data_IF_929331467376
#
_entry.id   IF_929331467376
#
_cell.length_a   1.000
_cell.length_b   1.000
_cell.length_c   1.000
_cell.angle_alpha   90.00
_cell.angle_beta   90.00
_cell.angle_gamma   90.00
#
_symmetry.space_group_name_H-M   'P 1'
#
loop_
_entity.id
_entity.type
_entity.pdbx_description
1 polymer ?
2 branched ?
3 non-polymer ?
4 non-polymer ?
5 non-polymer ?
6 water ?
#
# COMPACT_ATOMS: atom_id res chain seq x y z
N UNK A 9 -23.59 -21.15 2.04
CA UNK A 9 -23.22 -19.73 1.94
C UNK A 9 -21.91 -19.55 1.14
N UNK A 10 -20.99 -18.64 1.59
CA UNK A 10 -19.69 -18.34 0.96
C UNK A 10 -18.76 -19.55 1.08
N UNK A 11 -18.92 -20.51 0.16
CA UNK A 11 -18.12 -21.73 0.17
C UNK A 11 -17.86 -22.32 -1.21
N UNK A 12 -17.17 -23.49 -1.27
CA UNK A 12 -16.87 -24.10 -2.58
C UNK A 12 -18.11 -24.35 -3.42
N UNK A 13 -18.06 -23.94 -4.69
CA UNK A 13 -19.14 -24.08 -5.67
C UNK A 13 -18.57 -24.67 -6.95
N UNK A 14 -18.98 -25.90 -7.26
CA UNK A 14 -18.55 -26.63 -8.45
C UNK A 14 -19.44 -26.25 -9.61
N UNK A 15 -18.84 -26.03 -10.78
CA UNK A 15 -19.54 -25.66 -12.01
C UNK A 15 -19.23 -26.76 -12.99
N UNK A 16 -20.22 -27.63 -13.27
CA UNK A 16 -20.07 -28.78 -14.16
C UNK A 16 -19.89 -28.34 -15.59
N UNK A 17 -18.85 -28.89 -16.28
CA UNK A 17 -18.50 -28.55 -17.66
C UNK A 17 -19.62 -28.75 -18.66
N UNK A 18 -20.42 -29.83 -18.47
CA UNK A 18 -21.57 -30.16 -19.32
C UNK A 18 -22.59 -29.02 -19.33
N UNK A 19 -22.79 -28.40 -18.15
CA UNK A 19 -23.71 -27.29 -17.91
C UNK A 19 -22.99 -25.94 -18.12
N UNK A 20 -22.48 -25.72 -19.35
CA UNK A 20 -21.75 -24.51 -19.75
C UNK A 20 -21.86 -24.26 -21.25
N UNK A 21 -21.32 -23.12 -21.75
CA UNK A 21 -21.35 -22.76 -23.17
C UNK A 21 -20.23 -23.47 -23.91
N UNK A 22 -20.60 -24.41 -24.79
CA UNK A 22 -19.66 -25.21 -25.56
C UNK A 22 -19.48 -24.66 -26.97
N UNK A 23 -18.22 -24.32 -27.33
CA UNK A 23 -17.86 -23.76 -28.63
C UNK A 23 -16.96 -24.77 -29.35
N UNK A 24 -17.55 -25.47 -30.32
CA UNK A 24 -16.87 -26.51 -31.09
C UNK A 24 -16.50 -27.74 -30.28
N UNK A 25 -17.17 -27.94 -29.14
CA UNK A 25 -16.95 -29.06 -28.22
C UNK A 25 -18.26 -29.82 -27.95
N UNK A 26 -18.15 -31.06 -27.41
CA UNK A 26 -19.30 -31.92 -27.10
C UNK A 26 -19.22 -32.54 -25.71
N UNK A 27 -20.38 -33.03 -25.21
CA UNK A 27 -20.52 -33.69 -23.91
C UNK A 27 -20.31 -35.21 -24.11
N UNK A 28 -19.58 -35.84 -23.18
CA UNK A 28 -19.32 -37.29 -23.22
C UNK A 28 -19.45 -37.94 -21.83
N UNK A 29 -19.61 -39.28 -21.79
CA UNK A 29 -19.81 -40.06 -20.57
C UNK A 29 -18.95 -41.36 -20.49
N UNK A 30 -18.08 -41.61 -21.50
CA UNK A 30 -17.22 -42.80 -21.58
C UNK A 30 -16.24 -42.99 -20.41
N UNK A 31 -15.44 -41.95 -20.06
CA UNK A 31 -14.46 -41.99 -18.98
C UNK A 31 -15.13 -42.15 -17.60
N UNK A 32 -14.43 -42.76 -16.63
CA UNK A 32 -14.92 -43.05 -15.29
C UNK A 32 -14.33 -42.08 -14.25
N UNK A 33 -15.19 -41.67 -13.29
CA UNK A 33 -14.82 -40.82 -12.17
C UNK A 33 -15.34 -39.40 -12.18
N UNK A 34 -16.07 -39.00 -13.24
CA UNK A 34 -16.60 -37.65 -13.38
C UNK A 34 -17.71 -37.36 -12.36
N UNK A 35 -18.04 -36.06 -12.22
CA UNK A 35 -19.10 -35.55 -11.34
C UNK A 35 -20.21 -35.01 -12.23
N UNK A 36 -21.44 -34.96 -11.71
CA UNK A 36 -22.59 -34.49 -12.46
C UNK A 36 -23.04 -35.45 -13.54
N UNK A 37 -23.46 -34.90 -14.68
CA UNK A 37 -23.97 -35.60 -15.86
C UNK A 37 -22.85 -36.30 -16.66
N UNK A 38 -21.74 -35.60 -16.88
CA UNK A 38 -20.62 -36.12 -17.65
C UNK A 38 -19.38 -35.26 -17.60
N UNK A 39 -18.84 -34.95 -18.80
CA UNK A 39 -17.64 -34.13 -19.03
C UNK A 39 -17.64 -33.59 -20.46
N UNK A 40 -16.72 -32.65 -20.77
CA UNK A 40 -16.60 -32.03 -22.10
C UNK A 40 -15.31 -32.48 -22.82
N UNK A 41 -15.44 -32.71 -24.14
CA UNK A 41 -14.37 -33.14 -25.05
C UNK A 41 -14.54 -32.50 -26.44
N UNK A 42 -13.57 -32.75 -27.32
CA UNK A 42 -13.56 -32.25 -28.69
C UNK A 42 -12.62 -31.07 -28.87
N UNK A 43 -11.47 -31.12 -28.18
CA UNK A 43 -10.44 -30.08 -28.22
C UNK A 43 -9.45 -30.31 -29.36
N UNK A 44 -9.93 -30.03 -30.60
CA UNK A 44 -9.17 -30.17 -31.84
C UNK A 44 -8.59 -28.81 -32.25
N UNK A 45 -9.44 -27.92 -32.81
CA UNK A 45 -9.10 -26.57 -33.26
C UNK A 45 -8.77 -25.67 -32.06
N UNK A 46 -8.04 -24.58 -32.31
CA UNK A 46 -7.64 -23.62 -31.29
C UNK A 46 -8.81 -22.86 -30.69
N UNK A 47 -9.81 -22.53 -31.53
CA UNK A 47 -11.03 -21.79 -31.17
C UNK A 47 -11.99 -22.56 -30.21
N UNK A 48 -11.75 -23.88 -30.02
CA UNK A 48 -12.55 -24.74 -29.13
C UNK A 48 -12.36 -24.32 -27.67
N UNK A 49 -13.49 -24.11 -26.96
CA UNK A 49 -13.50 -23.65 -25.57
C UNK A 49 -14.76 -24.03 -24.79
N UNK A 50 -14.72 -23.81 -23.45
CA UNK A 50 -15.82 -23.99 -22.50
C UNK A 50 -16.00 -22.62 -21.83
N UNK A 51 -17.11 -21.93 -22.09
CA UNK A 51 -17.37 -20.64 -21.45
C UNK A 51 -18.33 -20.83 -20.26
N UNK A 52 -17.80 -20.75 -19.03
CA UNK A 52 -18.55 -20.86 -17.78
C UNK A 52 -19.08 -19.49 -17.41
N UNK A 53 -20.39 -19.38 -17.13
CA UNK A 53 -21.03 -18.12 -16.75
C UNK A 53 -21.25 -18.08 -15.23
N UNK A 54 -20.38 -17.35 -14.50
CA UNK A 54 -20.44 -17.22 -13.04
C UNK A 54 -20.77 -15.77 -12.67
N UNK A 55 -21.50 -15.58 -11.57
CA UNK A 55 -21.86 -14.26 -11.07
C UNK A 55 -21.59 -14.14 -9.57
N UNK A 56 -21.28 -12.91 -9.11
CA UNK A 56 -21.06 -12.63 -7.69
C UNK A 56 -21.81 -11.38 -7.25
N UNK A 57 -22.18 -11.31 -5.97
CA UNK A 57 -22.95 -10.19 -5.40
C UNK A 57 -22.13 -8.91 -5.27
N UNK A 58 -20.84 -9.06 -4.90
CA UNK A 58 -19.83 -8.01 -4.74
C UNK A 58 -18.64 -8.42 -5.59
N UNK A 59 -17.54 -7.67 -5.52
CA UNK A 59 -16.32 -8.04 -6.24
C UNK A 59 -15.42 -8.74 -5.24
N UNK A 60 -15.28 -10.07 -5.40
CA UNK A 60 -14.49 -10.95 -4.52
C UNK A 60 -13.36 -11.62 -5.29
N UNK A 61 -12.41 -12.19 -4.54
CA UNK A 61 -11.25 -12.95 -5.02
C UNK A 61 -11.50 -14.44 -4.68
N UNK A 62 -11.60 -15.29 -5.71
CA UNK A 62 -11.86 -16.72 -5.57
C UNK A 62 -10.64 -17.57 -5.97
N UNK A 63 -10.51 -18.76 -5.38
CA UNK A 63 -9.45 -19.70 -5.75
C UNK A 63 -10.01 -20.59 -6.84
N UNK A 64 -9.21 -20.88 -7.88
CA UNK A 64 -9.64 -21.72 -9.00
C UNK A 64 -8.99 -23.12 -8.98
N UNK A 65 -9.81 -24.13 -9.32
CA UNK A 65 -9.46 -25.54 -9.41
C UNK A 65 -10.18 -26.10 -10.62
N UNK A 66 -9.46 -26.90 -11.42
CA UNK A 66 -10.03 -27.53 -12.61
C UNK A 66 -9.98 -29.02 -12.43
N UNK A 67 -11.11 -29.71 -12.69
CA UNK A 67 -11.20 -31.17 -12.64
C UNK A 67 -11.04 -31.67 -14.09
N UNK A 68 -9.88 -32.27 -14.37
CA UNK A 68 -9.47 -32.71 -15.71
C UNK A 68 -9.08 -34.20 -15.77
N UNK A 69 -9.07 -34.75 -17.01
CA UNK A 69 -8.61 -36.10 -17.36
C UNK A 69 -7.67 -35.95 -18.57
N UNK A 70 -6.37 -36.19 -18.34
CA UNK A 70 -5.33 -36.08 -19.37
C UNK A 70 -4.97 -37.46 -19.98
N UNK A 71 -6.00 -38.16 -20.51
CA UNK A 71 -5.90 -39.51 -21.10
C UNK A 71 -5.03 -39.57 -22.38
N UNK A 72 -4.84 -38.43 -23.08
CA UNK A 72 -4.01 -38.35 -24.29
C UNK A 72 -2.60 -37.79 -23.97
N UNK A 73 -2.08 -38.12 -22.79
CA UNK A 73 -0.77 -37.67 -22.30
C UNK A 73 -0.82 -36.26 -21.71
N UNK A 74 0.29 -35.80 -21.06
CA UNK A 74 0.31 -34.46 -20.46
C UNK A 74 0.14 -33.35 -21.48
N UNK A 75 -0.79 -32.42 -21.17
CA UNK A 75 -1.15 -31.30 -22.03
C UNK A 75 -1.12 -29.96 -21.29
N UNK A 76 -1.35 -28.86 -22.02
CA UNK A 76 -1.40 -27.50 -21.48
C UNK A 76 -2.71 -26.83 -21.90
N UNK A 77 -3.27 -25.97 -21.02
CA UNK A 77 -4.56 -25.30 -21.25
C UNK A 77 -4.44 -23.80 -21.05
N UNK A 78 -5.31 -23.05 -21.73
CA UNK A 78 -5.41 -21.61 -21.57
C UNK A 78 -6.71 -21.28 -20.80
N UNK A 79 -6.57 -20.54 -19.68
CA UNK A 79 -7.69 -20.11 -18.84
C UNK A 79 -7.87 -18.60 -19.03
N UNK A 80 -9.09 -18.15 -19.34
CA UNK A 80 -9.39 -16.74 -19.62
C UNK A 80 -10.49 -16.19 -18.68
N UNK A 81 -10.15 -15.14 -17.93
CA UNK A 81 -11.08 -14.45 -17.03
C UNK A 81 -11.63 -13.17 -17.69
N UNK A 82 -12.95 -13.14 -17.92
CA UNK A 82 -13.68 -12.00 -18.51
C UNK A 82 -13.04 -11.48 -19.81
N UNK A 83 -12.67 -12.41 -20.72
CA UNK A 83 -12.03 -12.13 -22.02
C UNK A 83 -10.70 -11.33 -21.85
N UNK A 84 -9.95 -11.65 -20.80
CA UNK A 84 -8.66 -11.04 -20.48
C UNK A 84 -7.50 -11.83 -21.04
N UNK A 85 -6.34 -11.74 -20.38
CA UNK A 85 -5.14 -12.46 -20.78
C UNK A 85 -5.29 -13.95 -20.46
N UNK A 86 -4.62 -14.83 -21.25
CA UNK A 86 -4.61 -16.28 -21.01
C UNK A 86 -3.75 -16.60 -19.79
N UNK A 87 -3.89 -17.81 -19.28
CA UNK A 87 -3.10 -18.31 -18.17
C UNK A 87 -2.96 -19.81 -18.41
N UNK A 88 -1.72 -20.25 -18.67
CA UNK A 88 -1.43 -21.64 -18.97
C UNK A 88 -1.46 -22.50 -17.74
N UNK A 89 -2.32 -23.52 -17.75
CA UNK A 89 -2.43 -24.50 -16.67
C UNK A 89 -1.93 -25.83 -17.23
N UNK A 90 -1.00 -26.46 -16.52
CA UNK A 90 -0.40 -27.71 -16.94
C UNK A 90 -1.14 -28.94 -16.35
N UNK A 91 -1.53 -29.89 -17.21
CA UNK A 91 -2.19 -31.14 -16.86
C UNK A 91 -1.12 -32.26 -16.92
N UNK A 92 -0.59 -32.75 -15.78
CA UNK A 92 0.58 -33.66 -15.81
C UNK A 92 0.45 -35.12 -16.27
N UNK A 93 -0.63 -35.87 -15.95
CA UNK A 93 -0.61 -37.30 -16.34
C UNK A 93 -1.43 -37.61 -17.64
N UNK A 94 -2.59 -38.29 -17.64
CA UNK A 94 -3.35 -38.85 -16.53
C UNK A 94 -4.30 -39.97 -16.92
N UNK A 95 -4.44 -40.98 -16.04
CA UNK A 95 -5.31 -42.15 -16.24
C UNK A 95 -6.77 -41.92 -15.79
N UNK A 96 -6.95 -41.20 -14.65
CA UNK A 96 -8.26 -40.89 -14.05
C UNK A 96 -8.56 -39.37 -14.03
N UNK A 97 -9.65 -38.97 -13.33
CA UNK A 97 -10.03 -37.56 -13.17
C UNK A 97 -9.42 -37.04 -11.88
N UNK A 98 -8.62 -35.96 -11.99
CA UNK A 98 -7.99 -35.31 -10.84
C UNK A 98 -8.13 -33.79 -10.96
N UNK A 99 -7.69 -33.04 -9.94
CA UNK A 99 -7.81 -31.59 -9.95
C UNK A 99 -6.48 -30.85 -9.75
N UNK A 100 -6.36 -29.70 -10.43
CA UNK A 100 -5.20 -28.81 -10.46
C UNK A 100 -5.55 -27.43 -9.88
N UNK A 101 -4.62 -26.79 -9.18
CA UNK A 101 -4.81 -25.44 -8.67
C UNK A 101 -4.50 -24.50 -9.86
N UNK A 102 -5.46 -23.65 -10.24
CA UNK A 102 -5.31 -22.71 -11.35
C UNK A 102 -5.23 -21.25 -10.81
N UNK A 103 -4.55 -21.11 -9.67
CA UNK A 103 -4.36 -19.83 -9.00
C UNK A 103 -5.64 -19.16 -8.52
N UNK A 104 -5.57 -17.81 -8.40
CA UNK A 104 -6.70 -16.99 -7.96
C UNK A 104 -7.38 -16.28 -9.13
N UNK A 105 -8.59 -15.80 -8.89
CA UNK A 105 -9.41 -15.12 -9.89
C UNK A 105 -10.24 -14.02 -9.18
N UNK A 106 -10.33 -12.83 -9.78
CA UNK A 106 -11.11 -11.75 -9.21
C UNK A 106 -12.38 -11.57 -10.00
N UNK A 107 -13.51 -11.85 -9.35
CA UNK A 107 -14.82 -11.69 -10.00
C UNK A 107 -15.42 -10.36 -9.61
N UNK A 108 -16.04 -9.69 -10.58
CA UNK A 108 -16.70 -8.40 -10.40
C UNK A 108 -18.17 -8.61 -10.09
N UNK A 109 -18.77 -7.71 -9.31
CA UNK A 109 -20.20 -7.78 -9.00
C UNK A 109 -20.98 -7.89 -10.31
N UNK A 110 -21.79 -8.94 -10.41
CA UNK A 110 -22.58 -9.22 -11.60
C UNK A 110 -22.05 -10.39 -12.40
N UNK A 111 -22.36 -10.44 -13.70
CA UNK A 111 -21.93 -11.49 -14.61
C UNK A 111 -20.42 -11.48 -14.88
N UNK A 112 -19.82 -12.68 -15.00
CA UNK A 112 -18.40 -12.95 -15.26
C UNK A 112 -18.26 -14.21 -16.10
N UNK A 113 -17.11 -14.38 -16.78
CA UNK A 113 -16.84 -15.57 -17.58
C UNK A 113 -15.48 -16.16 -17.25
N UNK A 114 -15.40 -17.49 -17.24
CA UNK A 114 -14.17 -18.26 -17.07
C UNK A 114 -14.15 -19.27 -18.22
N UNK A 115 -13.35 -18.96 -19.25
CA UNK A 115 -13.20 -19.81 -20.43
C UNK A 115 -12.04 -20.75 -20.22
N UNK A 116 -12.20 -21.98 -20.71
CA UNK A 116 -11.16 -23.00 -20.75
C UNK A 116 -10.98 -23.25 -22.24
N UNK A 117 -9.97 -22.59 -22.81
CA UNK A 117 -9.68 -22.59 -24.24
C UNK A 117 -8.61 -23.62 -24.57
N UNK A 118 -8.75 -24.25 -25.76
CA UNK A 118 -7.84 -25.22 -26.32
C UNK A 118 -6.48 -24.56 -26.57
N UNK A 119 -5.44 -25.12 -25.95
CA UNK A 119 -4.08 -24.66 -26.11
C UNK A 119 -3.41 -25.82 -26.87
N UNK A 120 -3.03 -26.89 -26.14
CA UNK A 120 -2.48 -28.12 -26.69
C UNK A 120 -3.65 -29.03 -27.05
N UNK A 121 -4.75 -28.86 -26.31
CA UNK A 121 -5.97 -29.63 -26.47
C UNK A 121 -5.82 -31.05 -26.00
N UNK A 122 -6.70 -31.95 -26.51
CA UNK A 122 -6.74 -33.38 -26.23
C UNK A 122 -6.77 -33.69 -24.73
N UNK A 123 -7.82 -33.22 -24.05
CA UNK A 123 -8.10 -33.42 -22.63
C UNK A 123 -9.61 -33.46 -22.38
N UNK A 124 -10.00 -33.93 -21.19
CA UNK A 124 -11.41 -33.99 -20.77
C UNK A 124 -11.57 -33.14 -19.54
N UNK A 125 -12.51 -32.20 -19.55
CA UNK A 125 -12.79 -31.34 -18.40
C UNK A 125 -14.16 -31.71 -17.79
N UNK A 126 -14.11 -32.13 -16.52
CA UNK A 126 -15.27 -32.51 -15.74
C UNK A 126 -16.00 -31.25 -15.23
N UNK A 127 -15.30 -30.42 -14.43
CA UNK A 127 -15.83 -29.23 -13.77
C UNK A 127 -14.72 -28.24 -13.33
N UNK A 128 -15.17 -27.05 -12.81
CA UNK A 128 -14.33 -26.00 -12.22
C UNK A 128 -14.93 -25.59 -10.88
N UNK A 129 -14.13 -25.56 -9.81
CA UNK A 129 -14.65 -25.19 -8.50
C UNK A 129 -14.02 -23.87 -7.98
N UNK A 130 -14.89 -22.87 -7.72
CA UNK A 130 -14.53 -21.54 -7.20
C UNK A 130 -14.83 -21.48 -5.72
N UNK A 131 -13.79 -21.31 -4.93
CA UNK A 131 -13.90 -21.20 -3.48
C UNK A 131 -13.49 -19.78 -3.10
N UNK A 132 -14.29 -19.04 -2.29
CA UNK A 132 -13.83 -17.69 -1.89
C UNK A 132 -12.50 -17.78 -1.15
N UNK A 133 -11.55 -16.88 -1.47
CA UNK A 133 -10.22 -16.90 -0.87
C UNK A 133 -10.28 -16.74 0.64
N UNK A 134 -9.31 -17.39 1.31
CA UNK A 134 -9.18 -17.43 2.76
C UNK A 134 -9.27 -16.06 3.44
N UNK A 135 -10.23 -15.86 4.36
CA UNK A 135 -10.31 -14.58 5.08
C UNK A 135 -9.11 -14.46 6.02
N UNK A 136 -8.44 -13.30 5.96
CA UNK A 136 -7.26 -12.95 6.75
C UNK A 136 -7.54 -13.03 8.27
N UNK A 137 -6.61 -13.61 9.08
CA UNK A 137 -6.84 -13.65 10.55
C UNK A 137 -6.87 -12.25 11.16
N UNK A 138 -7.57 -12.03 12.32
CA UNK A 138 -7.54 -10.70 12.94
C UNK A 138 -6.11 -10.25 13.23
N UNK A 139 -5.84 -8.98 12.95
CA UNK A 139 -4.51 -8.40 13.11
C UNK A 139 -4.09 -8.35 14.59
N UNK A 140 -2.87 -8.82 14.91
CA UNK A 140 -2.37 -8.80 16.27
C UNK A 140 -1.60 -7.50 16.59
N UNK A 141 -2.29 -6.35 16.37
CA UNK A 141 -1.73 -5.01 16.54
C UNK A 141 -1.39 -4.71 18.00
N UNK A 142 -0.15 -4.21 18.21
CA UNK A 142 0.39 -3.80 19.51
C UNK A 142 -0.53 -2.73 20.09
N UNK A 143 -0.93 -2.86 21.37
CA UNK A 143 -1.89 -1.89 21.93
C UNK A 143 -1.33 -0.51 22.27
N UNK A 144 -0.02 -0.43 22.56
CA UNK A 144 0.64 0.81 22.99
C UNK A 144 1.83 1.21 22.13
N UNK A 145 2.11 2.53 22.10
CA UNK A 145 3.22 3.15 21.39
C UNK A 145 4.53 2.81 22.11
N UNK A 146 5.66 2.80 21.36
CA UNK A 146 7.00 2.51 21.90
C UNK A 146 7.41 3.46 23.01
N UNK A 147 7.12 4.77 22.86
CA UNK A 147 7.42 5.78 23.87
C UNK A 147 6.43 5.61 25.03
N UNK A 148 6.92 5.30 26.26
CA UNK A 148 5.98 5.14 27.38
C UNK A 148 5.42 6.49 27.83
N UNK A 149 6.21 7.56 27.68
CA UNK A 149 5.83 8.92 28.05
C UNK A 149 5.00 9.64 26.97
N UNK A 150 4.36 8.90 26.04
CA UNK A 150 3.53 9.44 24.96
C UNK A 150 2.38 10.28 25.49
N UNK A 151 2.19 11.50 24.92
CA UNK A 151 1.15 12.43 25.35
C UNK A 151 -0.26 11.90 25.02
N UNK A 152 -1.30 12.52 25.60
CA UNK A 152 -2.71 12.16 25.50
C UNK A 152 -3.19 11.94 24.06
N UNK A 153 -3.07 12.96 23.22
CA UNK A 153 -3.54 12.93 21.83
C UNK A 153 -2.80 11.92 20.94
N UNK A 154 -1.52 11.63 21.23
CA UNK A 154 -0.78 10.63 20.46
C UNK A 154 -1.34 9.26 20.83
N UNK A 155 -1.55 9.03 22.16
CA UNK A 155 -2.15 7.83 22.75
C UNK A 155 -3.59 7.64 22.23
N UNK A 156 -4.32 8.75 22.04
CA UNK A 156 -5.68 8.76 21.48
C UNK A 156 -5.63 8.39 19.99
N UNK A 157 -4.79 9.10 19.19
CA UNK A 157 -4.61 8.84 17.76
C UNK A 157 -4.29 7.38 17.50
N UNK A 158 -3.28 6.83 18.21
CA UNK A 158 -2.87 5.43 18.07
C UNK A 158 -4.04 4.46 18.34
N UNK A 159 -4.85 4.72 19.39
CA UNK A 159 -6.00 3.91 19.76
C UNK A 159 -7.09 3.97 18.70
N UNK A 160 -7.36 5.19 18.18
CA UNK A 160 -8.36 5.39 17.14
C UNK A 160 -7.94 4.66 15.86
N UNK A 161 -6.64 4.75 15.50
CA UNK A 161 -6.10 4.10 14.30
C UNK A 161 -6.22 2.60 14.48
N UNK A 162 -5.89 2.12 15.70
CA UNK A 162 -5.95 0.71 16.08
C UNK A 162 -7.38 0.18 16.00
N UNK A 163 -8.37 1.01 16.35
CA UNK A 163 -9.78 0.63 16.33
C UNK A 163 -10.34 0.54 14.91
N UNK A 164 -9.81 1.33 13.97
CA UNK A 164 -10.30 1.36 12.59
C UNK A 164 -9.56 0.37 11.66
N UNK A 165 -8.39 -0.12 12.09
CA UNK A 165 -7.55 -1.00 11.28
C UNK A 165 -8.22 -2.31 10.87
N UNK A 166 -8.27 -2.51 9.56
CA UNK A 166 -8.90 -3.66 8.94
C UNK A 166 -10.38 -3.43 8.66
N UNK A 167 -10.97 -2.43 9.32
CA UNK A 167 -12.40 -2.15 9.16
C UNK A 167 -12.68 -1.13 8.08
N UNK A 168 -11.83 -0.07 8.01
CA UNK A 168 -11.95 1.01 7.01
C UNK A 168 -10.54 1.44 6.57
N UNK A 169 -10.49 2.41 5.62
CA UNK A 169 -9.26 3.08 5.20
C UNK A 169 -9.45 4.58 5.40
N UNK A 170 -8.49 5.22 6.10
CA UNK A 170 -8.53 6.66 6.30
C UNK A 170 -8.01 7.35 5.03
N UNK A 171 -8.79 8.25 4.42
CA UNK A 171 -8.34 9.02 3.25
C UNK A 171 -7.31 10.07 3.71
N UNK A 172 -6.36 10.37 2.84
CA UNK A 172 -5.31 11.31 3.14
C UNK A 172 -4.82 12.00 1.88
N UNK A 173 -4.19 13.18 2.08
CA UNK A 173 -3.66 13.99 1.00
C UNK A 173 -2.39 14.72 1.39
N UNK A 174 -1.52 14.94 0.41
CA UNK A 174 -0.32 15.73 0.63
C UNK A 174 -0.69 17.16 0.32
N UNK A 175 -0.54 18.04 1.33
CA UNK A 175 -0.80 19.49 1.29
C UNK A 175 -2.27 19.81 1.48
N UNK A 176 -2.52 20.84 2.30
CA UNK A 176 -3.83 21.36 2.69
C UNK A 176 -4.60 21.97 1.55
N UNK A 177 -3.94 22.65 0.62
CA UNK A 177 -4.64 23.25 -0.51
C UNK A 177 -5.20 22.20 -1.46
N UNK A 178 -4.54 21.02 -1.53
CA UNK A 178 -4.99 19.89 -2.33
C UNK A 178 -6.17 19.21 -1.66
N UNK A 179 -6.17 19.20 -0.30
CA UNK A 179 -7.28 18.66 0.49
C UNK A 179 -8.54 19.50 0.25
N UNK A 180 -8.38 20.83 0.05
CA UNK A 180 -9.50 21.72 -0.25
C UNK A 180 -10.01 21.51 -1.68
N UNK A 181 -9.11 21.19 -2.63
CA UNK A 181 -9.48 20.94 -4.01
C UNK A 181 -10.31 19.66 -4.12
N UNK A 182 -10.01 18.63 -3.27
CA UNK A 182 -10.76 17.36 -3.22
C UNK A 182 -12.21 17.64 -2.79
N UNK A 183 -12.40 18.50 -1.76
CA UNK A 183 -13.73 18.92 -1.27
C UNK A 183 -14.51 19.65 -2.41
N UNK A 184 -13.80 20.43 -3.23
CA UNK A 184 -14.40 21.13 -4.36
C UNK A 184 -14.86 20.19 -5.48
N UNK A 185 -14.35 18.94 -5.51
CA UNK A 185 -14.69 17.99 -6.60
C UNK A 185 -15.60 16.86 -6.15
N UNK A 186 -15.45 16.42 -4.89
CA UNK A 186 -16.17 15.29 -4.31
C UNK A 186 -17.14 15.66 -3.18
N UNK A 187 -17.04 16.89 -2.65
CA UNK A 187 -17.84 17.35 -1.53
C UNK A 187 -17.34 16.80 -0.20
N UNK A 188 -16.27 16.02 -0.25
CA UNK A 188 -15.63 15.36 0.89
C UNK A 188 -14.19 15.85 1.08
N UNK A 189 -13.67 15.80 2.31
CA UNK A 189 -12.33 16.25 2.67
C UNK A 189 -11.50 15.10 3.25
N UNK A 190 -10.22 14.94 2.81
CA UNK A 190 -9.37 13.90 3.41
C UNK A 190 -9.31 14.02 4.93
N UNK A 191 -9.41 12.89 5.62
CA UNK A 191 -9.35 12.87 7.07
C UNK A 191 -7.94 13.28 7.55
N UNK A 192 -6.92 12.85 6.79
CA UNK A 192 -5.50 13.02 7.07
C UNK A 192 -4.85 13.97 6.08
N UNK A 193 -4.04 14.91 6.58
CA UNK A 193 -3.27 15.82 5.73
C UNK A 193 -1.81 15.69 6.11
N UNK A 194 -0.97 15.50 5.09
CA UNK A 194 0.46 15.38 5.29
C UNK A 194 1.17 16.67 4.89
N UNK A 195 2.07 17.12 5.76
CA UNK A 195 2.89 18.33 5.55
C UNK A 195 4.37 17.96 5.56
N UNK A 196 5.20 18.76 4.86
CA UNK A 196 6.64 18.55 4.71
C UNK A 196 7.45 19.59 5.48
N UNK A 197 8.34 19.13 6.40
CA UNK A 197 9.21 20.06 7.13
C UNK A 197 10.41 20.56 6.29
N UNK A 198 10.44 20.23 4.98
CA UNK A 198 11.49 20.58 4.01
C UNK A 198 12.07 22.01 4.13
N UNK A 199 11.23 23.07 3.98
CA UNK A 199 11.70 24.46 4.03
C UNK A 199 12.11 24.95 5.45
N UNK A 200 12.17 24.04 6.42
CA UNK A 200 12.64 24.34 7.78
C UNK A 200 14.11 23.90 7.93
N UNK A 201 14.65 23.19 6.92
CA UNK A 201 16.02 22.69 6.88
C UNK A 201 16.98 23.88 6.79
N UNK A 202 17.88 24.08 7.82
CA UNK A 202 18.81 25.23 7.81
C UNK A 202 19.52 25.49 6.48
N UNK A 203 19.96 24.42 5.80
CA UNK A 203 20.60 24.44 4.49
C UNK A 203 19.76 25.25 3.47
N UNK A 204 18.42 25.16 3.57
CA UNK A 204 17.45 25.84 2.71
C UNK A 204 17.08 27.23 3.27
N UNK A 205 16.85 27.31 4.61
CA UNK A 205 16.53 28.57 5.31
C UNK A 205 17.60 29.61 4.95
N UNK A 206 18.89 29.19 4.99
CA UNK A 206 20.08 29.98 4.64
C UNK A 206 19.94 30.62 3.28
N UNK A 207 19.24 29.94 2.33
CA UNK A 207 19.01 30.47 0.98
C UNK A 207 17.66 31.15 0.80
N UNK A 208 16.98 31.43 1.90
CA UNK A 208 15.72 32.18 1.93
C UNK A 208 14.40 31.43 1.92
N UNK A 209 14.40 30.13 2.26
CA UNK A 209 13.14 29.36 2.27
C UNK A 209 12.35 29.54 3.56
N UNK A 210 11.05 29.77 3.39
CA UNK A 210 10.05 29.91 4.46
C UNK A 210 9.04 28.76 4.35
N UNK A 211 8.47 28.36 5.49
CA UNK A 211 7.49 27.27 5.54
C UNK A 211 6.30 27.59 6.44
N UNK A 212 5.09 27.20 5.98
CA UNK A 212 3.83 27.34 6.71
C UNK A 212 3.29 25.95 7.11
N UNK A 213 4.18 24.92 7.10
CA UNK A 213 3.87 23.53 7.43
C UNK A 213 3.30 23.35 8.83
N UNK A 214 3.75 24.15 9.79
CA UNK A 214 3.24 24.09 11.17
C UNK A 214 1.83 24.74 11.21
N UNK A 215 1.64 25.82 10.45
CA UNK A 215 0.38 26.55 10.32
C UNK A 215 -0.70 25.64 9.72
N UNK A 216 -0.37 24.99 8.57
CA UNK A 216 -1.26 24.05 7.87
C UNK A 216 -1.64 22.85 8.73
N UNK A 217 -0.68 22.29 9.51
CA UNK A 217 -0.92 21.14 10.37
C UNK A 217 -1.90 21.47 11.45
N UNK A 218 -1.66 22.56 12.21
CA UNK A 218 -2.55 23.07 13.27
C UNK A 218 -3.95 23.41 12.70
N UNK A 219 -4.03 24.05 11.51
CA UNK A 219 -5.32 24.35 10.85
C UNK A 219 -6.15 23.05 10.72
N UNK A 220 -5.57 21.99 10.08
CA UNK A 220 -6.22 20.70 9.89
C UNK A 220 -6.50 19.98 11.21
N UNK A 221 -5.64 20.16 12.22
CA UNK A 221 -5.87 19.59 13.55
C UNK A 221 -7.10 20.26 14.21
N UNK A 222 -7.31 21.57 13.93
CA UNK A 222 -8.44 22.31 14.46
C UNK A 222 -9.72 21.94 13.72
N UNK A 223 -9.59 21.50 12.47
CA UNK A 223 -10.76 21.06 11.68
C UNK A 223 -11.16 19.62 12.08
N UNK A 224 -10.47 19.06 13.07
CA UNK A 224 -10.71 17.73 13.61
C UNK A 224 -10.01 16.60 12.88
N UNK A 225 -9.01 16.95 12.06
CA UNK A 225 -8.26 16.00 11.25
C UNK A 225 -7.06 15.34 11.89
N UNK A 226 -6.46 14.41 11.13
CA UNK A 226 -5.24 13.67 11.50
C UNK A 226 -4.07 14.30 10.71
N UNK A 227 -2.89 14.39 11.37
CA UNK A 227 -1.72 15.03 10.76
C UNK A 227 -0.55 14.06 10.56
N UNK A 228 0.02 14.06 9.35
CA UNK A 228 1.19 13.28 9.01
C UNK A 228 2.30 14.26 8.62
N UNK A 229 3.51 14.02 9.10
CA UNK A 229 4.62 14.90 8.80
C UNK A 229 5.83 14.12 8.29
N UNK A 230 6.30 14.50 7.10
CA UNK A 230 7.50 13.94 6.48
C UNK A 230 8.56 15.06 6.38
N UNK A 231 9.80 14.69 6.10
CA UNK A 231 10.87 15.67 6.02
C UNK A 231 11.80 15.38 4.87
N UNK A 232 11.80 16.26 3.88
CA UNK A 232 12.73 16.17 2.76
C UNK A 232 13.95 16.95 3.25
N UNK A 233 14.77 16.26 4.06
CA UNK A 233 15.99 16.75 4.72
C UNK A 233 17.05 17.18 3.72
N UNK A 234 17.27 18.49 3.61
CA UNK A 234 18.27 19.05 2.71
C UNK A 234 19.59 18.97 3.46
N UNK A 235 20.57 18.22 2.90
CA UNK A 235 21.89 18.01 3.53
C UNK A 235 22.50 19.31 4.08
N UNK A 236 23.09 19.31 5.29
CA UNK A 236 23.66 20.58 5.82
C UNK A 236 24.88 21.07 5.04
N UNK A 237 25.62 20.12 4.43
CA UNK A 237 26.84 20.35 3.67
C UNK A 237 26.94 19.45 2.40
N UNK A 238 27.87 19.77 1.50
CA UNK A 238 28.13 19.02 0.27
C UNK A 238 27.34 19.41 -0.97
N UNK A 239 26.51 20.46 -0.85
CA UNK A 239 25.64 20.96 -1.90
C UNK A 239 26.38 21.42 -3.16
N UNK A 240 26.31 20.63 -4.24
CA UNK A 240 26.92 20.93 -5.54
C UNK A 240 26.51 22.30 -6.10
N UNK A 241 25.24 22.71 -5.89
CA UNK A 241 24.64 23.97 -6.34
C UNK A 241 24.97 24.31 -7.81
N UNK A 242 24.72 23.33 -8.69
CA UNK A 242 24.96 23.36 -10.13
C UNK A 242 23.63 23.66 -10.86
N UNK A 243 23.68 24.15 -12.12
CA UNK A 243 22.50 24.40 -12.94
C UNK A 243 21.68 23.10 -13.05
N UNK A 244 22.38 21.96 -13.19
CA UNK A 244 21.80 20.62 -13.28
C UNK A 244 21.41 20.09 -11.89
N UNK A 245 22.17 20.46 -10.83
CA UNK A 245 21.93 19.98 -9.46
C UNK A 245 21.91 21.10 -8.40
N UNK A 246 20.84 21.89 -8.43
CA UNK A 246 20.58 23.04 -7.56
C UNK A 246 20.47 22.69 -6.07
N UNK A 247 20.80 23.66 -5.19
CA UNK A 247 20.77 23.56 -3.72
C UNK A 247 19.39 23.12 -3.21
N UNK A 248 18.31 23.52 -3.95
CA UNK A 248 16.93 23.20 -3.62
C UNK A 248 16.57 21.72 -3.91
N UNK A 249 17.52 20.94 -4.47
CA UNK A 249 17.36 19.51 -4.70
C UNK A 249 18.26 18.77 -3.71
N UNK A 250 18.76 19.49 -2.71
CA UNK A 250 19.71 19.04 -1.68
C UNK A 250 19.39 17.82 -0.85
N UNK A 251 18.18 17.28 -1.01
CA UNK A 251 17.74 16.06 -0.31
C UNK A 251 18.17 14.83 -1.13
N UNK A 252 18.48 15.05 -2.42
CA UNK A 252 18.93 14.01 -3.35
C UNK A 252 20.42 13.69 -3.25
N UNK A 253 20.75 12.40 -3.31
CA UNK A 253 22.12 11.85 -3.36
C UNK A 253 22.87 12.53 -4.54
N UNK A 254 22.19 12.65 -5.67
CA UNK A 254 22.60 13.28 -6.92
C UNK A 254 23.03 14.76 -6.75
N UNK A 255 22.47 15.47 -5.74
CA UNK A 255 22.74 16.89 -5.50
C UNK A 255 23.75 17.20 -4.36
N UNK A 256 24.23 16.16 -3.63
CA UNK A 256 25.21 16.37 -2.56
C UNK A 256 26.32 15.33 -2.50
N UNK A 257 27.50 15.75 -1.98
CA UNK A 257 28.60 14.82 -1.73
C UNK A 257 28.53 14.32 -0.28
N UNK A 258 27.55 14.82 0.50
CA UNK A 258 27.31 14.49 1.90
C UNK A 258 27.23 12.98 2.14
N UNK A 259 28.22 12.47 2.89
CA UNK A 259 28.40 11.05 3.22
C UNK A 259 27.99 10.86 4.67
N UNK A 260 26.83 10.24 4.87
CA UNK A 260 26.28 10.00 6.21
C UNK A 260 27.12 8.95 6.99
N UNK A 261 27.63 7.89 6.33
CA UNK A 261 28.47 6.85 6.94
C UNK A 261 29.73 7.48 7.55
N UNK A 262 30.43 8.34 6.78
CA UNK A 262 31.63 9.07 7.21
C UNK A 262 31.29 9.91 8.43
N UNK A 263 30.20 10.68 8.32
CA UNK A 263 29.66 11.57 9.34
C UNK A 263 29.31 10.83 10.65
N UNK A 264 28.78 9.60 10.57
CA UNK A 264 28.44 8.85 11.77
C UNK A 264 29.67 8.15 12.37
N UNK A 265 30.64 7.79 11.50
CA UNK A 265 31.90 7.17 11.91
C UNK A 265 32.79 8.18 12.68
N UNK A 266 32.57 9.49 12.44
CA UNK A 266 33.28 10.59 13.08
C UNK A 266 32.30 11.51 13.90
N UNK A 267 31.79 11.04 15.07
CA UNK A 267 30.81 11.86 15.82
C UNK A 267 31.30 13.18 16.42
N UNK A 268 32.61 13.42 16.47
CA UNK A 268 33.14 14.65 17.06
C UNK A 268 33.50 15.72 16.01
N UNK A 269 33.19 15.44 14.74
CA UNK A 269 33.45 16.34 13.63
C UNK A 269 32.45 17.48 13.48
N UNK A 270 32.63 18.28 12.41
CA UNK A 270 31.76 19.41 12.10
C UNK A 270 30.52 18.91 11.36
N UNK A 271 30.70 17.93 10.42
CA UNK A 271 29.64 17.28 9.64
C UNK A 271 28.53 16.80 10.61
N UNK A 272 28.90 16.07 11.69
CA UNK A 272 28.00 15.52 12.72
C UNK A 272 27.38 16.62 13.57
N UNK A 273 28.09 17.75 13.76
CA UNK A 273 27.62 18.90 14.55
C UNK A 273 26.44 19.57 13.83
N UNK A 274 26.58 19.77 12.50
CA UNK A 274 25.59 20.39 11.61
C UNK A 274 24.37 19.50 11.46
N UNK A 275 24.59 18.17 11.47
CA UNK A 275 23.57 17.13 11.40
C UNK A 275 22.59 17.31 12.58
N UNK A 276 23.14 17.51 13.80
CA UNK A 276 22.34 17.73 15.00
C UNK A 276 21.74 19.14 14.98
N UNK A 277 22.41 20.11 14.31
CA UNK A 277 21.88 21.48 14.16
C UNK A 277 20.52 21.38 13.45
N UNK A 278 20.48 20.61 12.34
CA UNK A 278 19.33 20.31 11.48
C UNK A 278 18.19 19.63 12.26
N UNK A 279 18.50 18.56 13.02
CA UNK A 279 17.54 17.81 13.85
C UNK A 279 16.91 18.75 14.91
N UNK A 280 17.73 19.61 15.54
CA UNK A 280 17.26 20.54 16.55
C UNK A 280 16.39 21.66 15.94
N UNK A 281 16.75 22.14 14.72
CA UNK A 281 15.98 23.15 13.99
C UNK A 281 14.57 22.63 13.69
N UNK A 282 14.48 21.36 13.26
CA UNK A 282 13.23 20.67 12.98
C UNK A 282 12.48 20.36 14.30
N UNK A 283 13.24 20.07 15.39
CA UNK A 283 12.67 19.82 16.72
C UNK A 283 11.91 21.02 17.27
N UNK A 284 12.29 22.24 16.83
CA UNK A 284 11.65 23.50 17.20
C UNK A 284 10.23 23.49 16.62
N UNK A 285 10.11 23.05 15.35
CA UNK A 285 8.83 22.96 14.65
C UNK A 285 7.89 21.89 15.23
N UNK A 286 8.45 20.76 15.66
CA UNK A 286 7.68 19.66 16.24
C UNK A 286 7.18 20.02 17.65
N UNK A 287 8.01 20.75 18.44
CA UNK A 287 7.68 21.20 19.81
C UNK A 287 6.53 22.19 19.74
N UNK A 288 6.56 23.03 18.68
CA UNK A 288 5.57 24.04 18.37
C UNK A 288 4.23 23.33 18.10
N UNK A 289 4.26 22.15 17.42
CA UNK A 289 3.09 21.30 17.16
C UNK A 289 2.64 20.59 18.45
N UNK A 290 3.61 20.10 19.28
CA UNK A 290 3.35 19.41 20.55
C UNK A 290 2.58 20.32 21.51
N UNK A 291 3.09 21.57 21.71
CA UNK A 291 2.49 22.60 22.56
C UNK A 291 1.06 22.94 22.09
N UNK A 292 0.79 22.74 20.78
CA UNK A 292 -0.51 22.99 20.14
C UNK A 292 -1.44 21.78 20.25
N UNK A 293 -0.96 20.71 20.91
CA UNK A 293 -1.70 19.47 21.15
C UNK A 293 -1.96 18.64 19.90
N UNK A 294 -1.07 18.74 18.90
CA UNK A 294 -1.21 18.06 17.62
C UNK A 294 -0.44 16.73 17.60
N UNK A 295 -1.12 15.55 17.59
CA UNK A 295 -0.39 14.28 17.47
C UNK A 295 0.12 14.14 16.03
N UNK A 296 1.36 13.67 15.88
CA UNK A 296 2.01 13.62 14.58
C UNK A 296 2.43 12.20 14.18
N UNK A 297 2.04 11.80 12.96
CA UNK A 297 2.46 10.54 12.36
C UNK A 297 3.77 10.92 11.65
N UNK A 298 4.84 10.95 12.46
CA UNK A 298 6.19 11.35 12.09
C UNK A 298 6.81 10.33 11.19
N UNK A 299 7.16 10.74 9.95
CA UNK A 299 7.74 9.86 8.94
C UNK A 299 9.12 10.36 8.44
N UNK A 300 10.18 10.40 9.29
CA UNK A 300 11.49 10.85 8.80
C UNK A 300 12.22 9.72 8.05
N UNK A 301 13.20 10.11 7.21
CA UNK A 301 14.04 9.22 6.41
C UNK A 301 13.22 8.32 5.49
N UNK A 302 12.23 8.91 4.84
CA UNK A 302 11.35 8.19 3.91
C UNK A 302 12.10 7.71 2.66
N UNK A 303 11.64 6.58 2.08
CA UNK A 303 12.20 5.95 0.87
C UNK A 303 13.72 5.74 0.95
N UNK A 304 14.22 5.41 2.17
CA UNK A 304 15.65 5.21 2.45
C UNK A 304 16.24 4.15 1.52
N UNK A 305 15.68 2.93 1.55
CA UNK A 305 16.09 1.78 0.74
C UNK A 305 16.32 2.08 -0.74
N UNK A 306 15.68 3.13 -1.25
CA UNK A 306 15.80 3.57 -2.64
C UNK A 306 17.17 4.09 -2.98
N UNK A 307 17.81 4.74 -1.99
CA UNK A 307 19.13 5.31 -2.13
C UNK A 307 19.22 6.62 -2.90
N UNK A 308 18.07 7.16 -3.39
CA UNK A 308 18.03 8.43 -4.13
C UNK A 308 18.08 9.66 -3.22
N UNK A 309 18.00 9.46 -1.88
CA UNK A 309 18.14 10.50 -0.87
C UNK A 309 19.42 10.23 -0.08
N UNK A 310 20.17 11.30 0.26
CA UNK A 310 21.47 11.18 0.93
C UNK A 310 21.46 10.28 2.17
N UNK A 311 20.32 10.10 2.83
CA UNK A 311 20.29 9.29 4.04
C UNK A 311 20.29 7.78 3.79
N UNK A 312 20.15 7.36 2.53
CA UNK A 312 20.15 5.95 2.17
C UNK A 312 21.18 5.64 1.09
N UNK A 313 22.08 6.62 0.85
CA UNK A 313 23.13 6.56 -0.17
C UNK A 313 24.28 5.65 0.25
N UNK A 314 24.50 5.52 1.58
CA UNK A 314 25.57 4.70 2.15
C UNK A 314 25.07 3.34 2.66
N UNK A 315 23.90 2.92 2.20
CA UNK A 315 23.32 1.62 2.53
C UNK A 315 22.51 1.59 3.81
N UNK A 316 22.00 0.37 4.14
CA UNK A 316 21.09 0.23 5.28
C UNK A 316 21.62 0.62 6.66
N UNK A 317 22.78 0.10 7.08
CA UNK A 317 23.35 0.36 8.41
C UNK A 317 23.45 1.86 8.76
N UNK A 318 24.07 2.76 7.93
CA UNK A 318 24.07 4.20 8.30
C UNK A 318 22.66 4.80 8.40
N UNK A 319 21.69 4.33 7.57
CA UNK A 319 20.31 4.81 7.62
C UNK A 319 19.65 4.48 8.97
N UNK A 320 19.70 3.20 9.41
CA UNK A 320 19.15 2.71 10.69
C UNK A 320 19.76 3.47 11.87
N UNK A 321 21.09 3.71 11.84
CA UNK A 321 21.84 4.43 12.86
C UNK A 321 21.34 5.87 12.99
N UNK A 322 21.02 6.52 11.84
CA UNK A 322 20.48 7.88 11.82
C UNK A 322 19.06 7.90 12.41
N UNK A 323 18.23 6.88 12.10
CA UNK A 323 16.88 6.75 12.64
C UNK A 323 16.93 6.78 14.16
N UNK A 324 17.88 6.00 14.74
CA UNK A 324 18.13 5.91 16.18
C UNK A 324 18.70 7.22 16.76
N UNK A 325 19.43 8.01 15.95
CA UNK A 325 19.95 9.33 16.37
C UNK A 325 18.73 10.24 16.54
N UNK A 326 17.86 10.28 15.50
CA UNK A 326 16.62 11.07 15.51
C UNK A 326 15.76 10.65 16.70
N UNK A 327 15.55 9.34 16.88
CA UNK A 327 14.77 8.81 18.00
C UNK A 327 15.31 9.25 19.36
N UNK A 328 16.65 9.21 19.57
CA UNK A 328 17.24 9.65 20.83
C UNK A 328 17.12 11.17 20.98
N UNK A 329 17.46 11.95 19.95
CA UNK A 329 17.42 13.41 20.02
C UNK A 329 16.01 13.98 20.21
N UNK A 330 15.04 13.52 19.40
CA UNK A 330 13.67 14.03 19.45
C UNK A 330 12.85 13.49 20.64
N UNK A 331 12.99 12.19 20.99
CA UNK A 331 12.22 11.59 22.08
C UNK A 331 12.86 11.83 23.46
N UNK A 332 14.16 11.54 23.61
CA UNK A 332 14.87 11.67 24.88
C UNK A 332 15.32 13.11 25.17
N UNK A 333 16.17 13.69 24.31
CA UNK A 333 16.72 15.04 24.49
C UNK A 333 15.64 16.15 24.45
N UNK A 334 14.93 16.29 23.32
CA UNK A 334 13.88 17.31 23.15
C UNK A 334 12.58 16.98 23.90
N UNK A 335 12.45 15.73 24.35
CA UNK A 335 11.29 15.24 25.10
C UNK A 335 9.95 15.33 24.40
N UNK A 336 9.93 15.01 23.09
CA UNK A 336 8.73 15.05 22.25
C UNK A 336 7.93 13.76 22.45
N UNK A 337 6.69 13.91 22.91
CA UNK A 337 5.81 12.79 23.21
C UNK A 337 4.55 12.73 22.34
N UNK A 338 4.46 13.62 21.33
CA UNK A 338 3.32 13.66 20.39
C UNK A 338 3.60 12.84 19.12
N UNK A 339 4.84 12.34 18.97
CA UNK A 339 5.29 11.63 17.79
C UNK A 339 4.98 10.13 17.77
N UNK A 340 4.41 9.68 16.63
CA UNK A 340 4.11 8.29 16.29
C UNK A 340 5.06 8.00 15.13
N UNK A 341 6.05 7.13 15.35
CA UNK A 341 7.11 6.86 14.37
C UNK A 341 6.68 5.90 13.29
N UNK A 342 6.71 6.41 12.05
CA UNK A 342 6.32 5.73 10.82
C UNK A 342 7.56 5.44 9.94
N UNK A 343 7.91 4.15 9.77
CA UNK A 343 9.02 3.70 8.91
C UNK A 343 8.50 3.55 7.50
N UNK A 344 9.33 3.84 6.48
CA UNK A 344 8.88 3.89 5.08
C UNK A 344 9.73 3.01 4.08
N UNK A 345 10.37 1.96 4.61
CA UNK A 345 11.15 1.01 3.81
C UNK A 345 10.63 -0.41 4.04
N UNK A 346 10.46 -1.17 2.94
CA UNK A 346 9.95 -2.54 2.95
C UNK A 346 11.02 -3.59 3.37
N UNK A 347 12.28 -3.45 2.87
CA UNK A 347 13.39 -4.39 3.12
C UNK A 347 13.78 -4.59 4.58
N UNK A 348 14.02 -5.88 4.98
CA UNK A 348 14.40 -6.30 6.34
C UNK A 348 15.79 -5.78 6.76
N UNK A 349 16.76 -5.76 5.82
CA UNK A 349 18.12 -5.25 6.05
C UNK A 349 18.09 -3.78 6.46
N UNK A 350 17.05 -3.03 6.00
CA UNK A 350 16.82 -1.60 6.24
C UNK A 350 15.96 -1.33 7.48
N UNK A 351 15.14 -2.32 7.90
CA UNK A 351 14.26 -2.20 9.07
C UNK A 351 15.04 -1.87 10.36
N UNK A 352 14.77 -0.70 11.00
CA UNK A 352 15.54 -0.33 12.19
C UNK A 352 15.33 -1.23 13.42
N UNK A 353 14.06 -1.58 13.70
CA UNK A 353 13.70 -2.40 14.85
C UNK A 353 12.36 -2.03 15.47
N UNK A 354 11.64 -3.05 15.97
CA UNK A 354 10.31 -2.94 16.57
C UNK A 354 10.18 -1.93 17.72
N UNK A 355 11.28 -1.63 18.43
CA UNK A 355 11.31 -0.72 19.58
C UNK A 355 11.36 0.78 19.24
N UNK A 356 11.47 1.14 17.93
CA UNK A 356 11.54 2.53 17.47
C UNK A 356 10.56 2.83 16.31
N UNK A 357 9.85 1.80 15.84
CA UNK A 357 8.88 1.88 14.74
C UNK A 357 7.51 1.52 15.31
N UNK A 358 6.51 2.39 15.13
CA UNK A 358 5.16 2.20 15.64
C UNK A 358 4.23 1.66 14.54
N UNK A 359 4.29 2.29 13.35
CA UNK A 359 3.50 1.95 12.18
C UNK A 359 4.46 1.82 10.98
N UNK A 360 4.19 0.86 10.10
CA UNK A 360 4.99 0.61 8.90
C UNK A 360 4.29 1.24 7.71
N UNK A 361 5.07 1.74 6.74
CA UNK A 361 4.51 2.35 5.54
C UNK A 361 5.33 2.10 4.29
N UNK A 362 4.75 2.46 3.14
CA UNK A 362 5.33 2.33 1.82
C UNK A 362 4.86 3.47 0.94
N UNK A 363 5.67 3.82 -0.07
CA UNK A 363 5.32 4.81 -1.08
C UNK A 363 5.18 4.03 -2.36
N UNK A 364 3.94 3.93 -2.91
CA UNK A 364 3.64 3.15 -4.10
C UNK A 364 3.12 4.07 -5.18
N UNK A 365 3.82 4.11 -6.34
CA UNK A 365 3.48 4.96 -7.48
C UNK A 365 3.21 4.14 -8.75
N UNK A 366 2.00 3.56 -8.85
CA UNK A 366 1.55 2.75 -9.99
C UNK A 366 0.12 3.14 -10.44
N UNK A 367 -0.05 3.49 -11.73
CA UNK A 367 -1.35 3.87 -12.28
C UNK A 367 -2.34 2.71 -12.29
N UNK A 368 -3.62 3.02 -12.10
CA UNK A 368 -4.68 2.02 -12.12
C UNK A 368 -5.66 2.04 -10.96
N UNK A 369 -5.24 2.64 -9.82
CA UNK A 369 -6.04 2.75 -8.58
C UNK A 369 -6.25 1.37 -7.94
N UNK A 370 -5.19 0.56 -7.98
CA UNK A 370 -5.17 -0.80 -7.46
C UNK A 370 -4.99 -0.88 -5.95
N UNK A 371 -5.13 -2.10 -5.37
CA UNK A 371 -4.99 -2.23 -3.91
C UNK A 371 -3.57 -2.26 -3.39
N UNK A 372 -2.55 -2.29 -4.29
CA UNK A 372 -1.12 -2.39 -3.91
C UNK A 372 -0.93 -3.56 -2.95
N UNK A 373 -1.55 -4.70 -3.32
CA UNK A 373 -1.57 -5.93 -2.55
C UNK A 373 -0.18 -6.46 -2.16
N UNK A 374 0.73 -6.58 -3.15
CA UNK A 374 2.07 -7.14 -2.95
C UNK A 374 2.84 -6.38 -1.86
N UNK A 375 2.88 -5.02 -1.92
CA UNK A 375 3.56 -4.17 -0.92
C UNK A 375 2.96 -4.31 0.48
N UNK A 376 1.62 -4.42 0.57
CA UNK A 376 0.92 -4.60 1.85
C UNK A 376 1.36 -5.91 2.55
N UNK A 377 1.33 -7.03 1.81
CA UNK A 377 1.71 -8.35 2.31
C UNK A 377 3.19 -8.44 2.68
N UNK A 378 4.06 -7.69 1.99
CA UNK A 378 5.49 -7.63 2.28
C UNK A 378 5.72 -7.02 3.66
N UNK A 379 4.94 -5.98 4.02
CA UNK A 379 5.02 -5.31 5.31
C UNK A 379 4.28 -6.09 6.40
N UNK A 380 3.29 -6.94 6.00
CA UNK A 380 2.58 -7.84 6.94
C UNK A 380 3.63 -8.82 7.49
N UNK A 381 4.51 -9.30 6.59
CA UNK A 381 5.61 -10.20 6.86
C UNK A 381 6.71 -9.49 7.64
N UNK A 382 6.96 -8.19 7.37
CA UNK A 382 8.01 -7.41 8.03
C UNK A 382 7.72 -7.14 9.50
N UNK A 383 6.53 -6.60 9.79
CA UNK A 383 6.11 -6.31 11.16
C UNK A 383 5.46 -7.49 11.86
N UNK A 384 5.40 -8.64 11.16
CA UNK A 384 4.84 -9.94 11.54
C UNK A 384 3.39 -9.81 12.12
N UNK A 385 2.61 -8.86 11.55
CA UNK A 385 1.21 -8.48 11.87
C UNK A 385 1.03 -7.77 13.25
N UNK A 386 2.14 -7.42 13.91
CA UNK A 386 2.13 -6.71 15.19
C UNK A 386 2.02 -5.18 15.01
N UNK A 387 2.39 -4.68 13.82
CA UNK A 387 2.36 -3.25 13.48
C UNK A 387 1.39 -2.95 12.34
N UNK A 388 0.71 -1.79 12.40
CA UNK A 388 -0.20 -1.35 11.34
C UNK A 388 0.59 -0.92 10.10
N UNK A 389 -0.03 -1.06 8.92
CA UNK A 389 0.57 -0.77 7.61
C UNK A 389 -0.17 0.37 6.95
N UNK A 390 0.55 1.39 6.44
CA UNK A 390 -0.05 2.55 5.76
C UNK A 390 0.54 2.78 4.38
N UNK A 391 -0.29 3.32 3.47
CA UNK A 391 0.17 3.70 2.12
C UNK A 391 0.48 5.20 2.28
N UNK A 392 1.69 5.51 2.81
CA UNK A 392 2.14 6.86 3.13
C UNK A 392 2.12 7.81 1.94
N UNK A 393 2.45 7.32 0.75
CA UNK A 393 2.38 8.10 -0.48
C UNK A 393 1.90 7.19 -1.58
N UNK A 394 0.84 7.60 -2.27
CA UNK A 394 0.33 6.89 -3.44
C UNK A 394 0.26 7.90 -4.57
N UNK A 395 0.36 7.40 -5.80
CA UNK A 395 0.21 8.24 -6.98
C UNK A 395 -1.25 8.19 -7.38
N UNK A 396 -1.85 6.98 -7.24
CA UNK A 396 -3.23 6.67 -7.57
C UNK A 396 -3.95 6.22 -6.31
N UNK A 397 -5.09 6.89 -5.98
CA UNK A 397 -5.91 6.57 -4.81
C UNK A 397 -6.48 5.17 -4.96
N UNK A 398 -6.44 4.31 -3.95
CA UNK A 398 -6.91 2.93 -4.15
C UNK A 398 -8.43 2.79 -4.12
N UNK A 399 -8.98 1.96 -5.02
CA UNK A 399 -10.43 1.69 -5.06
C UNK A 399 -10.81 0.79 -3.86
N UNK A 400 -11.88 1.14 -3.10
CA UNK A 400 -12.23 0.35 -1.89
C UNK A 400 -12.69 -1.07 -2.19
N UNK A 401 -13.29 -1.28 -3.35
CA UNK A 401 -13.73 -2.61 -3.79
C UNK A 401 -12.57 -3.58 -3.87
N UNK A 402 -11.44 -3.13 -4.48
CA UNK A 402 -10.23 -3.93 -4.65
C UNK A 402 -9.45 -4.09 -3.38
N UNK A 403 -9.40 -3.04 -2.53
CA UNK A 403 -8.71 -3.06 -1.23
C UNK A 403 -9.32 -4.20 -0.41
N UNK A 404 -10.66 -4.26 -0.40
CA UNK A 404 -11.44 -5.26 0.32
C UNK A 404 -11.29 -6.69 -0.24
N UNK A 405 -11.40 -6.85 -1.58
CA UNK A 405 -11.24 -8.12 -2.28
C UNK A 405 -9.88 -8.73 -2.01
N UNK A 406 -8.80 -7.95 -2.20
CA UNK A 406 -7.45 -8.43 -1.99
C UNK A 406 -7.03 -8.33 -0.54
N UNK A 407 -7.97 -7.97 0.34
CA UNK A 407 -7.76 -7.81 1.78
C UNK A 407 -6.50 -6.98 2.10
N UNK A 408 -6.24 -5.93 1.27
CA UNK A 408 -5.12 -5.01 1.40
C UNK A 408 -5.58 -3.95 2.42
N UNK A 409 -5.38 -4.32 3.69
CA UNK A 409 -5.88 -3.61 4.86
C UNK A 409 -5.01 -2.40 5.26
N UNK A 410 -4.63 -1.59 4.28
CA UNK A 410 -3.87 -0.37 4.51
C UNK A 410 -4.67 0.51 5.49
N UNK A 411 -4.01 1.03 6.52
CA UNK A 411 -4.62 1.90 7.54
C UNK A 411 -5.08 3.21 6.92
N UNK A 412 -4.21 3.84 6.09
CA UNK A 412 -4.51 5.08 5.41
C UNK A 412 -3.83 5.15 4.05
N UNK A 413 -4.23 6.10 3.22
CA UNK A 413 -3.62 6.38 1.93
C UNK A 413 -3.43 7.88 1.83
N UNK A 414 -2.33 8.34 1.19
CA UNK A 414 -2.12 9.77 1.04
C UNK A 414 -1.60 10.07 -0.34
N UNK A 415 -2.52 10.42 -1.25
CA UNK A 415 -2.19 10.71 -2.64
C UNK A 415 -1.25 11.89 -2.59
N UNK A 416 -0.18 11.82 -3.40
CA UNK A 416 0.78 12.91 -3.51
C UNK A 416 0.10 14.12 -4.20
N UNK A 417 0.75 15.29 -4.12
CA UNK A 417 0.25 16.53 -4.69
C UNK A 417 0.26 16.65 -6.20
N UNK A 418 0.87 17.73 -6.68
CA UNK A 418 0.95 18.14 -8.07
C UNK A 418 1.40 17.05 -9.01
N UNK A 419 0.70 16.94 -10.16
CA UNK A 419 0.92 15.96 -11.24
C UNK A 419 0.47 14.52 -10.85
N UNK A 420 -0.26 14.39 -9.73
CA UNK A 420 -0.82 13.14 -9.25
C UNK A 420 -2.31 13.29 -8.94
N UNK A 421 -2.66 13.88 -7.76
CA UNK A 421 -4.06 14.10 -7.35
C UNK A 421 -4.88 14.90 -8.38
N UNK A 422 -4.26 15.90 -9.06
CA UNK A 422 -4.88 16.79 -10.03
C UNK A 422 -4.54 16.36 -11.44
N UNK A 423 -4.04 15.13 -11.60
CA UNK A 423 -3.66 14.62 -12.91
C UNK A 423 -4.67 13.56 -13.30
N UNK A 424 -5.47 13.83 -14.36
CA UNK A 424 -6.48 12.84 -14.78
C UNK A 424 -5.92 11.47 -15.17
N UNK A 425 -4.62 11.40 -15.60
CA UNK A 425 -3.94 10.15 -15.95
C UNK A 425 -3.66 9.24 -14.73
N UNK A 426 -3.70 9.77 -13.51
CA UNK A 426 -3.47 9.03 -12.27
C UNK A 426 -4.79 8.86 -11.48
N UNK A 427 -5.53 9.96 -11.33
CA UNK A 427 -6.80 10.02 -10.61
C UNK A 427 -7.78 10.88 -11.42
N UNK A 428 -8.91 10.31 -11.84
CA UNK A 428 -9.95 11.07 -12.55
C UNK A 428 -10.85 11.60 -11.46
N UNK A 429 -11.63 12.66 -11.72
CA UNK A 429 -12.56 13.16 -10.69
C UNK A 429 -13.61 12.05 -10.38
N UNK A 430 -14.04 11.29 -11.41
CA UNK A 430 -14.98 10.18 -11.33
C UNK A 430 -14.53 9.17 -10.31
N UNK A 431 -13.28 8.68 -10.43
CA UNK A 431 -12.69 7.71 -9.50
C UNK A 431 -12.59 8.32 -8.12
N UNK A 432 -12.15 9.60 -8.03
CA UNK A 432 -12.05 10.31 -6.75
C UNK A 432 -13.36 10.31 -6.00
N UNK A 433 -14.46 10.68 -6.69
CA UNK A 433 -15.81 10.67 -6.13
C UNK A 433 -16.21 9.27 -5.62
N UNK A 434 -15.94 8.24 -6.44
CA UNK A 434 -16.20 6.83 -6.16
C UNK A 434 -15.48 6.44 -4.86
N UNK A 435 -14.19 6.76 -4.72
CA UNK A 435 -13.39 6.48 -3.52
C UNK A 435 -13.85 7.31 -2.30
N UNK A 436 -13.94 8.64 -2.44
CA UNK A 436 -14.28 9.55 -1.34
C UNK A 436 -15.70 9.39 -0.79
N UNK A 437 -16.65 8.91 -1.60
CA UNK A 437 -18.01 8.70 -1.15
C UNK A 437 -18.33 7.24 -0.81
N UNK A 438 -17.29 6.42 -0.49
CA UNK A 438 -17.44 5.02 -0.09
C UNK A 438 -17.60 4.90 1.40
N UNK A 439 -18.37 3.89 1.83
CA UNK A 439 -18.55 3.64 3.26
C UNK A 439 -17.33 2.97 3.85
N UNK A 440 -16.39 2.57 2.99
CA UNK A 440 -15.10 1.97 3.39
C UNK A 440 -14.05 3.05 3.66
N UNK A 441 -14.17 4.22 3.01
CA UNK A 441 -13.23 5.33 3.07
C UNK A 441 -13.69 6.43 4.03
N UNK A 442 -12.95 6.57 5.14
CA UNK A 442 -13.24 7.59 6.15
C UNK A 442 -12.75 8.97 5.70
N UNK A 443 -13.66 9.95 5.68
CA UNK A 443 -13.34 11.34 5.34
C UNK A 443 -13.32 12.15 6.64
N UNK A 444 -13.05 13.48 6.56
CA UNK A 444 -13.01 14.40 7.72
C UNK A 444 -14.29 14.28 8.57
N UNK A 445 -15.46 14.41 7.91
CA UNK A 445 -16.83 14.24 8.41
C UNK A 445 -16.95 13.01 9.33
N UNK A 446 -16.68 11.81 8.74
CA UNK A 446 -16.78 10.48 9.35
C UNK A 446 -15.83 10.24 10.54
N UNK A 447 -14.69 10.96 10.65
CA UNK A 447 -13.73 10.74 11.75
C UNK A 447 -13.96 11.71 12.95
N UNK A 448 -14.86 12.73 12.79
CA UNK A 448 -15.19 13.73 13.82
C UNK A 448 -15.47 13.13 15.20
N UNK A 449 -14.84 13.72 16.21
CA UNK A 449 -14.97 13.29 17.60
C UNK A 449 -14.07 12.15 18.00
N UNK A 450 -13.05 11.81 17.17
CA UNK A 450 -12.09 10.72 17.48
C UNK A 450 -11.27 11.03 18.73
N UNK A 451 -11.06 12.33 19.01
CA UNK A 451 -10.30 12.85 20.14
C UNK A 451 -11.15 12.95 21.43
N UNK A 452 -12.45 12.59 21.36
CA UNK A 452 -13.37 12.67 22.50
C UNK A 452 -13.32 11.45 23.40
X LIG B 1 32.10 17.73 5.96
X LIG B 1 33.30 16.83 5.64
X LIG B 1 33.94 17.42 4.38
X LIG B 1 32.96 17.40 3.22
X LIG B 1 31.61 17.99 3.61
X LIG B 1 30.50 17.65 2.65
X LIG B 1 34.81 15.52 7.08
X LIG B 1 35.68 15.56 8.31
X LIG B 1 34.26 16.70 6.72
X LIG B 1 35.10 16.65 4.05
X LIG B 1 33.51 18.12 2.11
X LIG B 1 31.17 17.51 4.89
X LIG B 1 30.32 16.23 2.53
X LIG B 1 34.60 14.48 6.47
X LIG B 2 33.80 17.43 0.89
X LIG B 2 34.24 18.44 -0.16
X LIG B 2 34.54 17.70 -1.47
X LIG B 2 35.58 16.62 -1.24
X LIG B 2 35.17 15.69 -0.10
X LIG B 2 36.27 14.74 0.31
X LIG B 2 33.32 20.71 0.13
X LIG B 2 32.21 21.65 -0.28
X LIG B 2 33.24 19.47 -0.38
X LIG B 2 34.99 18.63 -2.45
X LIG B 2 35.76 15.85 -2.44
X LIG B 2 34.85 16.47 1.07
X LIG B 2 35.88 13.88 1.38
X LIG B 2 34.22 21.06 0.88
X LIG C 1 -18.97 -33.09 -15.13
X LIG D 1 2.51 28.58 0.22
X LIG E 1 8.03 12.83 -2.09
X LIG E 1 8.83 11.01 -1.28
X LIG E 1 8.75 11.84 -2.20
X LIG E 1 9.54 11.67 -3.46
X LIG E 1 10.12 12.93 -3.86
X LIG E 1 8.79 10.91 -4.57
X LIG E 1 8.30 9.64 -4.13
X LIG E 1 7.72 11.64 -5.36
X LIG E 1 7.00 12.51 -4.81
X LIG E 1 7.54 11.33 -6.57
#
# INVERSE_FOLDING_TARGET
MSIKPCKPRDGPVTYEAEDAILTGTTVDTAQVGYTGRGYVTGFDEGSDKITFQISSATTKLYDLSIRYAAIYGDKRTNVVLNNGAVSEVFFPAGDSFTSVAAGQVLLNAGQNTIDIVNNWGWYLIDSITLTPSAPRPPHDINPNLNNPNADTNAKKLYSYLRSVYGNKIISGQQELHHAEWIRQQTGKTPALVAVDLMDYSPSRVERGTTSHAVEDAIAHHNAGGIVSVLWHWNAPVGLYDTEENKWWSGFYTRATDFDIAATLANPQGANYTLLIRDIDAIAVQLKRLEAAGVPVLWRPLHEAEGGWFWWGAKGPEPAKQLWDILYERLTVHHGLDNLIWVWNSILEDWYPGDDTVDILSADVYAQGNGPMSTQYNELIALGRDKKMIAAAEVGAAPLPGLLQAYQANWLWFAVWGDDFINNPSWNTVAVLNEIYNSDYVLTLDEIQGWRSGDEQKLISEEDLNSAVDHHHHHH
NAG C1 C2 C3 C4 C5 C6 C7 C8 N2 O3 O4 O5 O6 O7
NAG C1 C2 C3 C4 C5 C6 C7 C8 N2 O3 O4 O5 O6 O7
CA CA
HG HG
TLA O1 O11 C1 C2 O2 C3 O3 C4 O4 O41
#
